data_IF_997105998880
#
_entry.id   IF_997105998880
#
_cell.length_a   1.000
_cell.length_b   1.000
_cell.length_c   1.000
_cell.angle_alpha   90.00
_cell.angle_beta   90.00
_cell.angle_gamma   90.00
#
_symmetry.space_group_name_H-M   'P 1'
#
loop_
_entity.id
_entity.type
_entity.pdbx_description
1 polymer ?
#
# COMPACT_ATOMS: atom_id res chain seq x y z
N UNK A 1 58.08 10.90 33.49
CA UNK A 1 59.20 9.72 33.37
C UNK A 1 59.05 9.71 31.94
N UNK A 2 60.12 10.11 30.54
CA UNK A 2 60.07 10.28 29.65
C UNK A 2 60.56 8.36 28.51
N UNK A 3 59.59 8.13 28.34
CA UNK A 3 60.13 7.28 27.27
C UNK A 3 59.04 7.05 26.46
N UNK A 4 59.39 6.40 25.21
CA UNK A 4 59.97 6.42 24.20
C UNK A 4 59.24 5.78 22.66
N UNK A 5 59.49 6.37 21.41
CA UNK A 5 59.11 6.25 20.24
C UNK A 5 59.82 4.99 19.71
N UNK A 6 59.01 3.83 19.60
CA UNK A 6 59.37 2.88 18.18
C UNK A 6 58.60 2.42 17.33
N UNK A 7 58.72 2.31 16.15
CA UNK A 7 58.10 1.87 14.62
C UNK A 7 57.33 0.69 15.10
N UNK A 8 56.19 1.07 13.88
CA UNK A 8 55.29 -0.03 13.63
C UNK A 8 55.94 -1.50 13.22
N UNK A 9 54.90 -2.31 12.68
CA UNK A 9 55.47 -3.13 11.13
C UNK A 9 54.07 -3.14 10.24
N UNK A 10 54.61 -2.96 8.93
CA UNK A 10 54.32 -3.21 7.90
C UNK A 10 52.55 -3.83 7.82
N UNK A 11 52.17 -2.96 6.71
CA UNK A 11 50.84 -3.19 5.88
C UNK A 11 51.15 -4.87 5.32
N UNK A 12 50.32 -5.79 5.80
CA UNK A 12 50.27 -7.04 4.87
C UNK A 12 48.67 -6.36 3.80
N UNK A 13 48.60 -6.67 2.98
CA UNK A 13 47.45 -6.84 1.92
C UNK A 13 47.01 -7.77 2.18
N UNK A 14 45.34 -8.01 2.50
CA UNK A 14 44.79 -9.19 2.37
C UNK A 14 44.09 -8.93 0.76
N UNK A 15 44.35 -9.54 -0.06
CA UNK A 15 43.91 -9.83 -1.40
C UNK A 15 42.48 -9.94 -0.64
N UNK A 16 41.27 -9.38 -1.46
CA UNK A 16 39.88 -10.13 -1.56
C UNK A 16 39.68 -10.58 -2.64
N UNK A 17 39.53 -11.96 -2.94
CA UNK A 17 39.22 -12.55 -3.96
C UNK A 17 37.88 -11.61 -4.88
N UNK A 18 37.93 -12.03 -6.65
CA UNK A 18 37.05 -11.33 -7.26
C UNK A 18 36.11 -12.19 -7.02
N UNK A 19 34.82 -11.64 -7.65
CA UNK A 19 33.35 -12.32 -7.23
C UNK A 19 33.60 -13.15 -8.66
N UNK A 20 32.94 -14.19 -8.85
CA UNK A 20 32.72 -15.17 -10.04
C UNK A 20 31.81 -14.80 -10.47
N UNK A 21 32.38 -14.64 -11.79
CA UNK A 21 31.50 -14.04 -12.84
C UNK A 21 31.30 -15.27 -13.29
N UNK A 22 29.54 -15.31 -13.73
CA UNK A 22 28.33 -16.16 -13.99
C UNK A 22 28.71 -16.21 -15.69
N UNK A 23 29.24 -17.01 -16.32
CA UNK A 23 28.70 -17.21 -17.89
C UNK A 23 27.31 -16.92 -18.54
N UNK A 24 26.99 -16.11 -19.26
CA UNK A 24 25.74 -16.14 -19.50
C UNK A 24 25.90 -16.52 -21.16
N UNK A 25 25.37 -17.80 -21.46
CA UNK A 25 25.26 -18.13 -22.79
C UNK A 25 25.09 -17.37 -23.81
N UNK A 26 25.98 -17.22 -24.86
CA UNK A 26 25.87 -16.66 -25.89
C UNK A 26 24.40 -16.77 -26.51
N UNK A 27 23.50 -16.33 -27.27
CA UNK A 27 22.70 -16.34 -27.85
C UNK A 27 23.19 -16.48 -29.73
N UNK A 28 22.55 -17.09 -30.06
CA UNK A 28 23.01 -17.05 -31.59
C UNK A 28 22.62 -16.05 -32.56
N UNK A 29 23.16 -15.18 -33.17
CA UNK A 29 22.76 -14.28 -34.15
C UNK A 29 21.29 -14.68 -34.93
N UNK A 30 20.07 -14.47 -35.46
CA UNK A 30 19.28 -14.11 -36.16
C UNK A 30 18.26 -13.01 -36.59
N UNK A 31 19.27 -11.71 -36.90
CA UNK A 31 18.44 -10.87 -37.22
C UNK A 31 17.00 -11.25 -38.33
N UNK A 32 16.14 -11.27 -37.91
CA UNK A 32 15.18 -11.19 -39.18
C UNK A 32 14.16 -10.16 -38.88
N UNK A 33 14.06 -8.86 -38.94
CA UNK A 33 13.29 -8.84 -39.44
C UNK A 33 12.00 -8.48 -40.35
N UNK A 34 10.70 -9.20 -40.25
CA UNK A 34 9.86 -8.88 -41.57
C UNK A 34 8.54 -9.56 -41.00
N UNK A 35 7.83 -8.23 -40.99
CA UNK A 35 6.33 -8.24 -41.65
C UNK A 35 5.35 -9.42 -41.30
N UNK A 36 4.50 -8.92 -40.25
CA UNK A 36 3.04 -9.50 -40.51
C UNK A 36 2.69 -11.06 -41.37
N UNK A 37 2.30 -11.63 -40.21
CA UNK A 37 1.46 -13.37 -40.22
C UNK A 37 0.44 -13.37 -39.44
N UNK A 38 -0.55 -13.39 -40.05
CA UNK A 38 -2.29 -14.36 -39.93
C UNK A 38 -1.98 -14.92 -38.99
N UNK A 39 -2.72 -14.68 -37.86
CA UNK A 39 -2.95 -15.85 -36.71
C UNK A 39 -3.98 -16.99 -38.00
N UNK A 40 -3.58 -17.79 -37.49
CA UNK A 40 -4.51 -19.08 -38.24
C UNK A 40 -4.05 -20.11 -36.77
N UNK A 41 -5.38 -20.36 -36.08
CA UNK A 41 -5.86 -21.02 -34.90
C UNK A 41 -5.33 -22.06 -35.30
N UNK A 42 -4.50 -22.89 -34.72
CA UNK A 42 -4.32 -24.71 -34.88
C UNK A 42 -4.94 -25.19 -33.26
N UNK A 43 -5.71 -26.61 -33.53
CA UNK A 43 -6.20 -27.36 -32.44
C UNK A 43 -5.71 -27.34 -31.21
N UNK A 44 -6.42 -26.73 -29.95
CA UNK A 44 -6.41 -27.07 -28.77
C UNK A 44 -6.29 -28.78 -28.30
N UNK A 45 -4.74 -28.73 -28.29
CA UNK A 45 -4.51 -30.52 -27.53
C UNK A 45 -5.39 -30.55 -26.02
N UNK A 46 -6.00 -31.66 -26.50
CA UNK A 46 -7.41 -32.18 -25.15
C UNK A 46 -7.13 -32.14 -23.95
N UNK A 47 -5.28 -32.19 -23.79
CA UNK A 47 -5.09 -32.69 -22.01
C UNK A 47 -5.15 -31.70 -21.15
N UNK A 48 -5.73 -30.31 -21.35
CA UNK A 48 -6.38 -29.08 -20.70
C UNK A 48 -7.29 -29.29 -20.13
N UNK A 49 -8.47 -30.26 -20.76
CA UNK A 49 -9.52 -30.29 -20.10
C UNK A 49 -10.18 -31.43 -19.23
N UNK A 50 -9.50 -31.51 -18.20
CA UNK A 50 -9.63 -32.74 -17.08
C UNK A 50 -9.21 -31.83 -15.97
N UNK A 51 -8.42 -30.93 -15.55
CA UNK A 51 -8.54 -30.19 -14.59
C UNK A 51 -9.11 -29.52 -14.00
N UNK A 52 -9.95 -28.63 -14.60
CA UNK A 52 -10.78 -27.76 -14.78
C UNK A 52 -12.22 -27.82 -13.57
N UNK A 53 -12.32 -29.34 -12.85
CA UNK A 53 -13.68 -29.33 -12.62
C UNK A 53 -13.13 -29.79 -10.91
N UNK A 54 -12.49 -29.30 -10.05
CA UNK A 54 -12.24 -29.43 -8.77
C UNK A 54 -11.80 -28.12 -8.47
N UNK A 55 -12.46 -26.88 -8.80
CA UNK A 55 -12.59 -25.46 -8.17
C UNK A 55 -13.76 -25.03 -7.30
N UNK A 56 -13.80 -25.09 -5.78
CA UNK A 56 -14.74 -24.76 -5.23
C UNK A 56 -14.70 -23.31 -5.63
N UNK A 57 -16.27 -22.94 -5.92
CA UNK A 57 -16.51 -21.64 -6.30
C UNK A 57 -16.53 -20.81 -5.11
N UNK A 58 -15.54 -20.27 -4.57
CA UNK A 58 -15.72 -19.70 -3.49
C UNK A 58 -14.39 -19.25 -2.78
N UNK A 59 -13.63 -20.15 -3.59
CA UNK A 59 -11.90 -19.97 -3.19
C UNK A 59 -11.68 -18.44 -3.95
N UNK A 60 -10.85 -17.51 -3.13
CA UNK A 60 -10.81 -16.48 -3.84
C UNK A 60 -9.50 -16.34 -4.51
N UNK A 61 -8.52 -16.38 -5.32
CA UNK A 61 -7.46 -16.38 -5.64
C UNK A 61 -6.08 -16.21 -4.47
N UNK A 62 -5.33 -16.63 -4.37
CA UNK A 62 -4.29 -16.75 -3.39
C UNK A 62 -3.38 -15.05 -3.18
N UNK A 63 -3.87 -14.62 -3.96
CA UNK A 63 -3.09 -12.92 -4.08
C UNK A 63 -4.42 -12.02 -3.16
N UNK A 64 -5.11 -12.62 -2.75
CA UNK A 64 -6.43 -12.08 -2.87
C UNK A 64 -6.49 -12.40 -0.97
N UNK A 65 -5.72 -13.81 -0.70
CA UNK A 65 -6.10 -14.47 0.57
C UNK A 65 -5.14 -13.98 1.56
N UNK A 66 -4.32 -13.00 1.15
CA UNK A 66 -3.02 -12.60 2.59
C UNK A 66 -3.98 -11.40 3.19
N UNK A 67 -5.12 -10.79 2.41
CA UNK A 67 -5.98 -9.98 3.33
C UNK A 67 -6.55 -9.97 4.28
N UNK A 68 -6.13 -9.01 5.71
CA UNK A 68 -6.88 -9.25 6.70
C UNK A 68 -8.02 -9.20 6.82
N UNK A 69 -9.45 -9.75 7.35
CA UNK A 69 -10.66 -9.51 7.21
C UNK A 69 -10.92 -8.49 8.57
N UNK A 70 -11.80 -7.42 7.83
CA UNK A 70 -12.63 -6.62 9.04
C UNK A 70 -13.70 -6.70 9.35
N UNK A 71 -14.25 -5.70 10.18
CA UNK A 71 -15.87 -5.44 10.08
C UNK A 71 -16.33 -4.58 10.84
N UNK A 72 -17.00 -3.34 10.39
CA UNK A 72 -17.72 -2.61 10.79
C UNK A 72 -19.18 -3.00 11.40
N UNK A 73 -19.11 -2.66 12.85
CA UNK A 73 -20.46 -2.92 13.52
C UNK A 73 -20.80 -1.54 14.20
N UNK A 74 -22.01 -1.47 13.64
CA UNK A 74 -22.90 -0.42 14.41
C UNK A 74 -23.63 -1.04 15.26
N UNK A 75 -24.23 0.55 16.19
CA UNK A 75 -24.97 0.46 17.30
C UNK A 75 -26.39 -0.76 16.94
N UNK A 76 -26.73 -0.03 15.84
CA UNK A 76 -28.17 -0.76 15.34
C UNK A 76 -27.99 -2.32 14.94
N UNK A 77 -26.47 -3.17 14.99
CA UNK A 77 -26.46 -4.03 14.85
C UNK A 77 -26.53 -4.53 13.07
N UNK A 78 -26.07 -3.01 12.52
CA UNK A 78 -25.93 -3.45 11.49
C UNK A 78 -24.16 -3.53 11.20
N UNK A 79 -23.66 -4.14 9.87
CA UNK A 79 -22.53 -5.13 10.54
C UNK A 79 -22.07 -5.09 8.48
N UNK A 80 -21.04 -4.17 8.45
CA UNK A 80 -20.21 -4.23 6.95
C UNK A 80 -18.68 -4.91 7.02
N UNK A 81 -18.99 -5.92 5.78
CA UNK A 81 -17.60 -6.64 6.05
C UNK A 81 -16.62 -5.99 5.24
N UNK A 82 -15.32 -6.26 5.19
CA UNK A 82 -14.50 -4.89 4.68
C UNK A 82 -13.00 -5.68 4.83
N UNK A 83 -11.73 -5.00 4.24
CA UNK A 83 -10.20 -5.33 4.44
C UNK A 83 -9.74 -4.70 5.08
N UNK A 84 -8.52 -5.23 6.28
CA UNK A 84 -7.53 -4.09 6.45
C UNK A 84 -6.60 -4.02 6.00
N UNK A 85 -6.72 -2.20 5.59
CA UNK A 85 -5.42 -1.33 5.01
C UNK A 85 -4.36 -0.47 5.86
N UNK A 86 -4.56 -0.33 7.08
CA UNK A 86 -4.04 0.56 8.00
C UNK A 86 -3.33 -0.30 8.81
N UNK A 87 -3.42 0.37 10.11
CA UNK A 87 -2.81 -0.68 11.67
C UNK A 87 -3.81 -1.66 11.73
N UNK A 88 -3.40 -3.01 12.35
CA UNK A 88 -3.81 -4.16 12.99
C UNK A 88 -4.54 -3.77 14.59
N UNK A 89 -5.19 -3.08 14.27
CA UNK A 89 -6.03 -2.51 15.07
C UNK A 89 -7.76 -2.53 16.01
N UNK A 90 -8.31 -2.36 16.94
CA UNK A 90 -9.34 -2.52 16.99
C UNK A 90 -9.64 -1.09 17.74
N UNK A 91 -11.13 -0.34 17.29
CA UNK A 91 -11.42 0.80 18.08
C UNK A 91 -12.94 1.01 17.60
N UNK A 92 -13.18 1.68 18.99
CA UNK A 92 -14.46 2.33 18.90
C UNK A 92 -14.60 3.60 18.95
N UNK A 93 -15.51 4.08 18.55
CA UNK A 93 -16.00 6.04 18.48
C UNK A 93 -16.95 6.67 17.09
N UNK A 94 -17.43 7.30 17.51
CA UNK A 94 -18.75 7.89 16.21
C UNK A 94 -18.62 8.04 15.38
N UNK A 95 -19.16 7.28 14.82
CA UNK A 95 -19.18 6.87 13.35
C UNK A 95 -19.84 8.53 12.50
N UNK A 96 -18.74 9.27 11.37
CA UNK A 96 -18.80 10.44 10.80
C UNK A 96 -18.81 9.99 9.61
N UNK A 97 -19.69 10.88 8.45
CA UNK A 97 -19.58 10.65 7.01
C UNK A 97 -18.84 12.08 6.20
N UNK A 98 -17.82 12.11 5.82
CA UNK A 98 -17.49 13.27 5.22
C UNK A 98 -17.37 13.02 3.12
N UNK A 99 -18.52 14.41 2.85
CA UNK A 99 -18.43 14.25 1.10
C UNK A 99 -17.91 14.79 0.57
N UNK A 100 -16.45 15.37 1.26
CA UNK A 100 -15.42 15.75 0.18
C UNK A 100 -14.99 14.35 -0.39
N UNK A 101 -14.86 15.04 -2.07
CA UNK A 101 -14.17 14.25 -3.16
C UNK A 101 -12.97 14.26 -3.20
N UNK A 102 -11.71 15.58 -2.39
CA UNK A 102 -10.56 15.75 -1.70
C UNK A 102 -10.33 16.06 -1.06
N UNK A 103 -9.41 15.87 -0.62
CA UNK A 103 -8.23 16.69 0.98
C UNK A 103 -8.48 14.85 1.42
N UNK A 104 -8.47 14.23 1.58
CA UNK A 104 -8.14 13.54 2.71
C UNK A 104 -7.31 13.72 3.70
N UNK A 105 -5.66 13.55 3.40
CA UNK A 105 -4.82 14.18 4.48
C UNK A 105 -5.04 14.92 5.11
N UNK A 106 -5.93 16.08 4.50
CA UNK A 106 -6.27 17.32 5.11
C UNK A 106 -7.36 17.18 6.44
N UNK A 107 -8.25 16.64 5.56
CA UNK A 107 -9.40 15.67 6.66
C UNK A 107 -9.04 14.72 7.95
N UNK A 108 -7.95 14.16 7.54
CA UNK A 108 -7.54 12.91 8.39
C UNK A 108 -6.53 13.72 9.85
N UNK A 109 -6.04 14.83 9.44
CA UNK A 109 -5.46 15.55 10.41
C UNK A 109 -6.20 17.00 11.11
N UNK A 110 -7.27 16.82 10.24
CA UNK A 110 -8.03 18.24 11.05
C UNK A 110 -8.48 17.51 12.79
N UNK A 111 -8.38 18.49 13.85
CA UNK A 111 -8.46 17.74 15.18
C UNK A 111 -10.16 17.93 15.29
N UNK A 112 -10.98 18.52 14.55
CA UNK A 112 -12.73 17.99 14.39
C UNK A 112 -12.98 16.90 14.63
N UNK A 113 -11.91 15.84 14.16
CA UNK A 113 -12.61 14.78 14.01
C UNK A 113 -12.15 13.60 14.97
N UNK A 114 -11.61 14.47 16.45
CA UNK A 114 -10.69 13.41 16.93
C UNK A 114 -11.48 12.63 17.73
N UNK A 115 -11.67 11.42 18.03
CA UNK A 115 -12.18 10.59 18.54
C UNK A 115 -13.09 9.90 17.68
N UNK A 116 -13.72 10.02 16.37
CA UNK A 116 -14.43 9.97 15.49
C UNK A 116 -13.87 8.81 14.17
N UNK A 117 -14.67 7.77 13.92
CA UNK A 117 -14.64 6.99 12.95
C UNK A 117 -14.65 7.59 11.30
N UNK A 118 -14.16 7.92 10.45
CA UNK A 118 -14.21 8.82 9.33
C UNK A 118 -14.82 7.90 8.22
N UNK A 119 -16.07 7.88 7.55
CA UNK A 119 -16.83 7.69 6.43
C UNK A 119 -16.68 8.08 5.24
N UNK A 120 -15.23 8.34 4.39
CA UNK A 120 -15.12 8.62 3.06
C UNK A 120 -16.38 8.10 2.07
N UNK A 121 -17.39 9.31 1.55
CA UNK A 121 -18.10 8.97 0.68
C UNK A 121 -17.77 8.89 -0.50
N UNK A 122 -16.54 9.43 -0.84
CA UNK A 122 -15.65 9.18 -2.38
C UNK A 122 -14.94 7.62 -2.59
N UNK A 123 -15.64 7.03 -3.52
CA UNK A 123 -15.54 5.87 -3.68
C UNK A 123 -14.09 5.46 -3.82
N UNK A 124 -13.00 6.15 -4.59
CA UNK A 124 -11.56 6.39 -4.95
C UNK A 124 -10.42 6.71 -4.00
N UNK A 125 -9.88 6.45 -2.93
CA UNK A 125 -9.40 6.56 -1.79
C UNK A 125 -7.79 6.30 -2.13
N UNK A 126 -6.43 7.29 -1.71
CA UNK A 126 -5.48 6.62 -1.67
C UNK A 126 -5.14 7.35 -3.31
N UNK A 127 -5.25 7.53 -4.41
CA UNK A 127 -4.96 7.90 -5.58
C UNK A 127 -3.77 8.69 -5.83
N UNK A 128 -3.70 9.93 -4.97
CA UNK A 128 -2.89 10.83 -4.88
C UNK A 128 -1.73 10.64 -3.70
N UNK A 129 -1.66 9.47 -2.55
CA UNK A 129 -0.95 9.03 -1.61
C UNK A 129 -0.68 10.38 -0.39
N UNK A 130 0.24 10.10 0.42
CA UNK A 130 0.76 11.41 0.98
C UNK A 130 1.25 12.29 0.75
N UNK A 131 1.37 13.78 1.02
CA UNK A 131 2.81 14.56 0.95
C UNK A 131 3.75 14.52 1.62
N UNK A 132 4.79 14.74 1.52
CA UNK A 132 5.77 14.78 2.55
C UNK A 132 5.12 16.04 3.75
N UNK A 133 5.82 15.79 4.86
CA UNK A 133 5.81 16.33 6.17
C UNK A 133 6.45 17.78 6.37
N UNK A 134 6.54 18.56 5.34
CA UNK A 134 7.14 19.78 5.05
C UNK A 134 6.54 21.04 5.77
N UNK A 135 7.43 21.75 6.53
CA UNK A 135 6.90 22.90 7.24
C UNK A 135 7.33 24.10 6.36
N UNK A 136 6.19 24.88 6.39
CA UNK A 136 6.54 26.81 5.88
C UNK A 136 7.30 27.61 7.14
N UNK A 137 7.41 28.76 6.43
CA UNK A 137 8.82 29.86 7.25
C UNK A 137 7.89 29.86 8.18
N UNK A 138 6.52 29.91 8.94
CA UNK A 138 6.18 30.18 9.85
C UNK A 138 5.76 28.53 11.05
N UNK A 139 7.05 27.65 10.22
CA UNK A 139 6.84 26.54 10.77
C UNK A 139 5.43 25.73 10.87
N UNK A 140 4.32 26.08 10.11
CA UNK A 140 3.20 25.20 10.41
C UNK A 140 3.76 24.32 9.05
N UNK A 141 2.48 23.48 9.04
CA UNK A 141 2.56 22.07 7.95
C UNK A 141 2.18 22.39 7.12
N UNK A 142 2.55 22.59 5.90
CA UNK A 142 2.39 23.37 4.34
C UNK A 142 0.82 22.12 3.79
N UNK A 143 0.81 20.72 4.26
CA UNK A 143 0.16 19.62 3.20
C UNK A 143 -1.03 19.38 4.17
N UNK A 144 -0.86 19.44 5.58
CA UNK A 144 -1.80 19.03 6.58
C UNK A 144 -1.96 19.86 7.61
N UNK A 145 -3.45 19.50 8.33
CA UNK A 145 -4.45 20.81 9.26
C UNK A 145 -3.44 20.66 10.60
N UNK A 146 -2.35 20.10 11.01
CA UNK A 146 -2.18 19.39 12.36
C UNK A 146 -0.91 18.16 12.14
N UNK A 147 -0.25 18.40 13.37
CA UNK A 147 1.13 17.70 13.35
C UNK A 147 0.59 15.77 13.03
N UNK A 148 -0.31 15.20 13.68
CA UNK A 148 -0.81 14.08 13.58
C UNK A 148 -2.48 13.89 13.05
N UNK A 149 -2.57 13.06 13.13
CA UNK A 149 -3.46 12.23 12.78
C UNK A 149 -4.68 12.13 13.44
N UNK A 150 -5.86 13.10 13.91
CA UNK A 150 -6.38 13.07 14.94
C UNK A 150 -7.83 11.75 15.07
N UNK A 151 -8.42 11.35 14.11
CA UNK A 151 -9.11 9.91 14.24
C UNK A 151 -8.81 8.98 14.65
N UNK A 152 -9.88 8.40 14.92
CA UNK A 152 -9.06 6.47 15.25
C UNK A 152 -9.54 5.58 14.36
N UNK A 153 -10.45 6.01 13.05
CA UNK A 153 -10.33 5.23 11.87
C UNK A 153 -10.57 5.39 10.63
N UNK A 154 -10.41 5.12 9.73
CA UNK A 154 -10.83 5.33 8.15
C UNK A 154 -11.89 4.09 7.66
N UNK A 155 -12.53 4.53 6.97
CA UNK A 155 -13.90 3.41 6.14
C UNK A 155 -13.75 3.92 5.09
N UNK A 156 -13.01 3.28 3.92
CA UNK A 156 -13.43 3.25 2.42
C UNK A 156 -13.93 2.83 1.53
N UNK A 157 -14.18 3.12 0.59
CA UNK A 157 -15.38 1.95 -0.49
C UNK A 157 -14.02 1.74 -1.32
N UNK A 158 -13.20 2.05 -1.92
CA UNK A 158 -12.04 1.17 -2.54
C UNK A 158 -10.77 2.24 -2.26
N UNK A 159 -9.84 1.03 -2.27
CA UNK A 159 -8.66 1.69 -1.93
C UNK A 159 -7.73 1.69 -2.98
N UNK A 160 -6.68 2.66 -3.43
CA UNK A 160 -5.49 2.45 -4.16
C UNK A 160 -4.67 1.89 -3.61
N UNK A 161 -3.75 0.74 -4.25
CA UNK A 161 -2.53 0.33 -3.93
C UNK A 161 -1.64 1.34 -3.91
N UNK A 162 -1.78 1.46 -5.11
CA UNK A 162 -0.52 2.40 -5.99
C UNK A 162 -0.79 4.38 -5.92
N UNK A 163 -0.06 4.80 -5.39
CA UNK A 163 -0.48 6.23 -5.41
C UNK A 163 0.39 6.66 -6.26
N UNK A 164 -0.08 8.13 -7.22
CA UNK A 164 0.44 8.38 -7.76
C UNK A 164 0.07 9.91 -8.53
N UNK A 165 1.19 10.68 -7.65
CA UNK A 165 0.99 11.85 -7.69
C UNK A 165 2.64 12.75 -7.45
N UNK A 166 2.74 14.12 -8.32
CA UNK A 166 4.19 13.97 -7.97
C UNK A 166 4.76 14.78 -6.42
N UNK A 167 3.90 15.56 -5.33
CA UNK A 167 4.08 15.39 -4.14
C UNK A 167 4.07 13.72 -3.14
N UNK A 168 3.56 12.80 -3.87
CA UNK A 168 3.33 12.14 -2.70
C UNK A 168 4.32 11.04 -2.43
N UNK A 169 4.85 11.18 -1.34
CA UNK A 169 6.63 10.31 -0.61
C UNK A 169 5.79 9.06 -0.41
N UNK A 170 4.74 8.59 0.35
CA UNK A 170 4.27 7.44 0.89
C UNK A 170 2.86 6.97 0.90
N UNK A 171 2.30 5.84 0.68
CA UNK A 171 1.09 5.42 0.70
C UNK A 171 0.22 6.06 1.44
N UNK A 172 -0.82 6.19 1.54
CA UNK A 172 -1.86 6.43 2.71
C UNK A 172 -2.48 5.50 3.87
N UNK A 173 -1.76 3.92 3.60
CA UNK A 173 -1.48 2.88 4.03
C UNK A 173 -0.67 2.49 5.24
N UNK A 174 0.31 3.06 4.39
CA UNK A 174 1.72 3.37 5.29
C UNK A 174 1.53 4.22 6.60
N UNK A 175 1.21 5.31 6.11
CA UNK A 175 0.96 6.51 6.94
C UNK A 175 0.17 6.22 8.10
N UNK A 176 -0.73 5.95 7.78
CA UNK A 176 -2.00 5.09 8.54
C UNK A 176 -1.10 3.79 9.72
N UNK A 177 -0.29 2.91 9.42
CA UNK A 177 0.35 2.37 10.33
C UNK A 177 1.49 2.97 10.69
N UNK A 178 2.03 3.94 10.46
CA UNK A 178 3.01 4.63 11.25
C UNK A 178 2.90 4.93 12.35
N UNK A 179 0.95 6.22 11.96
CA UNK A 179 0.52 6.52 13.15
C UNK A 179 -0.41 5.77 13.88
N UNK A 180 -0.51 4.55 13.34
CA UNK A 180 -1.56 3.23 14.41
C UNK A 180 -2.88 3.70 14.45
N UNK A 181 -3.03 3.89 13.41
CA UNK A 181 -4.62 4.26 12.88
C UNK A 181 -5.20 2.95 11.58
N UNK A 182 -6.50 2.53 12.49
CA UNK A 182 -6.88 1.13 11.90
C UNK A 182 -7.80 2.05 10.61
N UNK A 183 -7.45 0.90 9.56
CA UNK A 183 -8.20 1.08 8.19
C UNK A 183 -8.96 0.33 7.58
N UNK A 184 -10.23 0.44 7.00
CA UNK A 184 -11.28 -0.67 6.28
C UNK A 184 -11.69 0.14 4.98
N UNK A 185 -11.34 -0.80 4.38
CA UNK A 185 -11.44 -0.72 3.14
C UNK A 185 -12.41 -2.28 2.02
N UNK A 186 -13.13 -1.82 0.50
CA UNK A 186 -14.01 -2.64 0.72
C UNK A 186 -15.35 -2.59 1.07
N UNK A 187 -15.74 -1.61 1.71
CA UNK A 187 -17.16 -1.48 2.43
C UNK A 187 -18.11 -0.53 1.39
N UNK A 188 -19.22 -1.42 1.39
CA UNK A 188 -20.66 -0.09 1.28
C UNK A 188 -20.74 1.46 1.85
N UNK A 189 -19.89 2.39 1.52
CA UNK A 189 -20.19 3.61 2.41
C UNK A 189 -21.45 4.05 1.65
N UNK A 190 -22.09 3.83 0.90
CA UNK A 190 -23.03 4.89 0.72
C UNK A 190 -24.46 3.92 1.18
N UNK A 191 -24.37 2.31 1.70
CA UNK A 191 -25.07 1.69 2.33
C UNK A 191 -25.09 2.21 3.75
N UNK A 192 -24.18 2.14 4.62
CA UNK A 192 -23.52 3.49 5.88
C UNK A 192 -24.10 4.70 6.33
N UNK A 193 -24.41 5.00 5.27
CA UNK A 193 -24.88 6.59 4.93
C UNK A 193 -26.25 6.56 5.38
N UNK A 194 -27.33 5.57 5.17
CA UNK A 194 -28.84 5.86 5.27
C UNK A 194 -29.30 5.40 6.27
#
# INVERSE_FOLDING_TARGET
>A
QVAAARAGPSFAGARVPPPAVARIPRAPAAFRCWTRRTLAMGPVDPEITSQAAQDDPKALPAWLESRTRAKLVLEDGTSFQGYSFGYAGSTSGEVVFNTGMVGYPESLTDPSYAGQILVITFPLVGNYGVPSDETDELGLHRYFESDRIHLKAVVISDYSFASSHYTAKRTLGEWLKEQRIPGIYGVDTRAVTK
#
